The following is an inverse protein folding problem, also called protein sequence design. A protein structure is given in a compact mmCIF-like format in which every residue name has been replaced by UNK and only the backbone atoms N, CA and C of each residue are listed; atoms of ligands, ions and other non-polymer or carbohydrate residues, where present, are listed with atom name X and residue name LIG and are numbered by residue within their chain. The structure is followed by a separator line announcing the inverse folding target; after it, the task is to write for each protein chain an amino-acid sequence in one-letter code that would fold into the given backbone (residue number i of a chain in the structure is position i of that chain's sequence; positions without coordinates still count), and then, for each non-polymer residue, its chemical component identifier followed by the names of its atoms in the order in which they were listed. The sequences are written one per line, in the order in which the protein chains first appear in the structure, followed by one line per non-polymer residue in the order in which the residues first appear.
data_IF_161473181941
#
_entry.id   IF_161473181941
#
_cell.length_a   1.000
_cell.length_b   1.000
_cell.length_c   1.000
_cell.angle_alpha   90.00
_cell.angle_beta   90.00
_cell.angle_gamma   90.00
#
_symmetry.space_group_name_H-M   'P 1'
#
loop_
_entity.id
_entity.type
_entity.pdbx_description
1 polymer ?
#
# COMPACT_ATOMS: atom_id res chain seq x y z
N UNK A 1 -36.54 31.86 -19.91
CA UNK A 1 -35.82 30.29 -19.89
C UNK A 1 -34.32 31.08 -19.67
N UNK A 2 -34.14 31.11 -18.16
CA UNK A 2 -32.73 32.05 -17.83
C UNK A 2 -31.66 31.06 -17.90
N UNK A 3 -30.20 32.17 -18.11
CA UNK A 3 -28.89 31.74 -18.56
C UNK A 3 -28.83 30.73 -17.41
N UNK A 4 -29.35 30.28 -16.13
CA UNK A 4 -29.24 29.15 -15.26
C UNK A 4 -29.70 27.96 -16.07
N UNK A 5 -30.76 28.26 -16.80
CA UNK A 5 -31.29 26.87 -17.01
C UNK A 5 -30.26 26.38 -18.29
N UNK A 6 -29.99 26.96 -18.95
CA UNK A 6 -29.27 26.90 -19.96
C UNK A 6 -28.07 26.13 -19.46
N UNK A 7 -27.23 26.83 -18.59
CA UNK A 7 -25.98 25.94 -17.85
C UNK A 7 -26.18 24.68 -17.33
N UNK A 8 -27.83 24.45 -16.58
CA UNK A 8 -27.77 22.89 -15.80
C UNK A 8 -27.65 22.04 -17.05
N UNK A 9 -28.90 22.61 -18.02
CA UNK A 9 -28.85 21.81 -19.34
C UNK A 9 -27.85 21.13 -20.46
N UNK A 10 -26.15 21.92 -19.99
CA UNK A 10 -25.01 22.21 -20.80
C UNK A 10 -24.25 21.07 -19.52
N UNK A 11 -24.12 21.06 -18.70
CA UNK A 11 -23.59 20.25 -17.72
C UNK A 11 -24.38 18.87 -17.68
N UNK A 12 -25.52 18.74 -18.06
CA UNK A 12 -26.15 17.22 -17.53
C UNK A 12 -26.39 16.55 -18.90
N UNK A 13 -25.47 17.33 -19.80
CA UNK A 13 -25.13 16.24 -21.49
C UNK A 13 -23.92 15.92 -21.28
N UNK A 14 -22.98 16.03 -20.30
CA UNK A 14 -21.67 15.45 -20.31
C UNK A 14 -21.39 13.67 -20.20
N UNK A 15 -21.88 13.09 -21.50
CA UNK A 15 -21.95 11.75 -21.56
C UNK A 15 -20.56 10.91 -20.93
N UNK A 16 -20.83 9.97 -20.32
CA UNK A 16 -20.43 9.53 -19.24
C UNK A 16 -18.87 9.01 -19.61
N UNK A 17 -19.03 8.68 -20.73
CA UNK A 17 -18.32 7.94 -21.66
C UNK A 17 -16.90 8.69 -22.26
N UNK A 18 -17.38 9.64 -22.09
CA UNK A 18 -15.96 11.16 -22.58
C UNK A 18 -15.16 10.88 -21.14
N UNK A 19 -15.66 11.04 -19.85
CA UNK A 19 -15.11 11.07 -18.61
C UNK A 19 -14.28 10.11 -18.25
N UNK A 20 -14.89 8.77 -18.55
CA UNK A 20 -14.05 7.78 -18.78
C UNK A 20 -12.57 7.53 -19.83
N UNK A 21 -12.96 8.14 -20.84
CA UNK A 21 -11.77 8.18 -21.58
C UNK A 21 -11.29 8.66 -21.72
N UNK A 22 -11.42 10.03 -20.94
CA UNK A 22 -10.52 11.38 -20.57
C UNK A 22 -9.58 10.85 -19.33
N UNK A 23 -10.29 10.38 -18.01
CA UNK A 23 -9.54 9.36 -17.41
C UNK A 23 -8.51 8.36 -17.81
N UNK A 24 -8.77 7.20 -18.47
CA UNK A 24 -7.99 6.33 -19.25
C UNK A 24 -6.74 6.96 -20.12
N UNK A 25 -7.33 8.43 -21.07
CA UNK A 25 -5.75 8.81 -21.22
C UNK A 25 -5.52 9.45 -20.70
N UNK A 26 -5.75 10.33 -19.41
CA UNK A 26 -4.34 10.56 -18.75
C UNK A 26 -3.60 10.22 -17.55
N UNK A 27 -4.43 8.95 -17.36
CA UNK A 27 -3.47 7.67 -16.89
C UNK A 27 -2.47 6.82 -17.88
N UNK A 28 -2.44 6.71 -18.75
CA UNK A 28 -1.48 6.08 -19.90
C UNK A 28 -0.68 7.30 -20.45
N UNK A 29 -1.06 8.69 -20.38
CA UNK A 29 -0.18 9.38 -20.54
C UNK A 29 0.56 9.79 -19.72
N UNK A 30 0.39 10.01 -18.18
CA UNK A 30 1.00 9.39 -16.99
C UNK A 30 2.14 8.52 -17.13
N UNK A 31 1.95 7.05 -16.92
CA UNK A 31 2.47 6.02 -17.53
C UNK A 31 3.73 6.10 -18.48
N UNK A 32 3.43 6.55 -19.63
CA UNK A 32 4.66 7.25 -20.99
C UNK A 32 5.30 7.94 -20.65
N UNK A 33 4.97 8.95 -19.58
CA UNK A 33 5.81 9.81 -19.06
C UNK A 33 6.92 9.72 -18.37
N UNK A 34 6.54 8.61 -17.57
CA UNK A 34 7.09 8.43 -16.05
C UNK A 34 8.07 6.60 -16.81
N UNK A 35 7.86 6.03 -17.90
CA UNK A 35 8.77 5.10 -18.67
C UNK A 35 10.29 6.06 -19.55
N UNK A 36 9.91 7.09 -19.16
CA UNK A 36 10.82 8.14 -20.30
C UNK A 36 12.65 7.96 -19.88
N UNK A 37 12.67 8.50 -19.10
CA UNK A 37 14.38 8.19 -18.42
C UNK A 37 15.31 7.22 -18.15
N UNK A 38 14.70 6.08 -17.94
CA UNK A 38 15.72 4.69 -17.59
C UNK A 38 16.50 4.11 -18.63
N UNK A 39 15.84 4.50 -19.90
CA UNK A 39 17.06 4.36 -21.03
C UNK A 39 18.37 4.91 -20.83
N UNK A 40 18.67 6.29 -20.70
CA UNK A 40 19.60 6.53 -20.75
C UNK A 40 20.94 6.72 -19.56
N UNK A 41 20.31 5.77 -18.09
CA UNK A 41 21.24 5.66 -16.61
C UNK A 41 21.71 4.49 -17.32
N UNK A 42 21.30 3.67 -17.82
CA UNK A 42 22.25 1.85 -17.98
C UNK A 42 23.67 2.08 -19.16
N UNK A 43 23.76 3.31 -19.62
CA UNK A 43 24.73 3.04 -20.49
C UNK A 43 26.05 4.16 -20.07
N UNK A 44 25.86 4.70 -18.67
CA UNK A 44 26.73 5.92 -17.75
C UNK A 44 27.64 4.88 -16.98
N UNK A 45 26.49 3.64 -16.41
CA UNK A 45 27.51 2.22 -15.48
C UNK A 45 28.23 1.70 -16.25
N UNK A 46 28.35 1.49 -17.20
CA UNK A 46 28.97 0.38 -17.90
C UNK A 46 30.69 1.51 -18.20
N UNK A 47 30.80 2.45 -18.13
CA UNK A 47 32.09 3.21 -17.96
C UNK A 47 32.99 3.22 -16.92
N UNK A 48 31.55 3.11 -15.14
CA UNK A 48 32.53 3.53 -14.31
C UNK A 48 33.43 1.67 -13.86
N UNK A 49 32.97 1.00 -14.41
CA UNK A 49 33.63 -0.30 -13.97
C UNK A 49 34.86 -0.52 -14.91
N UNK A 50 35.13 -0.23 -15.69
CA UNK A 50 36.42 -0.47 -16.06
C UNK A 50 37.28 0.62 -15.64
N UNK A 51 37.17 1.51 -14.84
CA UNK A 51 38.42 2.33 -14.70
C UNK A 51 38.71 1.84 -12.89
N UNK A 52 37.88 1.31 -12.33
CA UNK A 52 38.49 0.77 -10.93
C UNK A 52 38.95 -0.88 -11.19
N UNK A 53 38.49 -1.70 -12.32
CA UNK A 53 39.48 -2.96 -12.25
C UNK A 53 40.91 -2.67 -13.27
N UNK A 54 41.40 -1.38 -13.61
CA UNK A 54 42.94 -1.00 -14.22
C UNK A 54 43.68 -0.36 -13.14
N UNK A 55 42.85 -0.05 -11.72
CA UNK A 55 43.64 0.72 -10.72
C UNK A 55 44.11 -0.38 -9.18
N UNK A 56 43.85 -1.98 -9.66
CA UNK A 56 44.51 -2.66 -8.46
C UNK A 56 45.57 -3.47 -8.87
N UNK A 57 45.79 -3.68 -10.04
CA UNK A 57 47.27 -4.28 -10.56
C UNK A 57 47.90 -3.62 -10.03
N UNK A 58 48.78 -2.42 -9.53
CA UNK A 58 50.05 -2.03 -9.56
C UNK A 58 50.57 -2.12 -8.02
N UNK A 59 50.10 -2.58 -7.47
CA UNK A 59 50.53 -2.52 -5.55
C UNK A 59 50.62 -3.52 -4.90
N UNK A 60 51.26 -4.58 -5.26
CA UNK A 60 51.69 -5.83 -4.13
C UNK A 60 52.82 -5.82 -4.26
N UNK A 61 53.66 -5.42 -2.79
CA UNK A 61 54.60 -6.06 -2.39
C UNK A 61 54.47 -7.18 -1.63
N UNK A 62 54.88 -8.60 -2.12
CA UNK A 62 55.36 -10.23 -1.39
C UNK A 62 56.12 -9.38 -0.12
N UNK A 63 55.81 -9.35 1.13
CA UNK A 63 56.73 -10.03 2.15
C UNK A 63 56.09 -10.99 3.14
N UNK A 64 57.21 -11.69 2.90
CA UNK A 64 56.88 -12.93 4.10
C UNK A 64 57.64 -13.07 5.11
N UNK A 65 57.54 -13.18 6.53
CA UNK A 65 58.05 -13.50 7.94
C UNK A 65 56.91 -14.35 8.92
N UNK A 66 56.72 -15.34 9.04
CA UNK A 66 57.44 -16.35 9.49
C UNK A 66 56.93 -15.89 11.89
N UNK A 67 56.09 -16.57 12.26
CA UNK A 67 55.77 -17.29 13.54
C UNK A 67 56.52 -16.43 14.61
N UNK A 68 56.04 -16.26 15.95
CA UNK A 68 55.72 -17.12 16.72
C UNK A 68 54.90 -16.60 18.26
N UNK A 69 54.27 -17.71 18.87
CA UNK A 69 53.61 -17.68 20.11
C UNK A 69 53.35 -16.34 20.95
N UNK A 70 52.59 -15.95 21.66
CA UNK A 70 52.43 -17.12 23.29
C UNK A 70 51.25 -16.25 23.93
N UNK A 71 50.24 -16.78 24.65
CA UNK A 71 49.60 -16.20 25.42
C UNK A 71 49.56 -15.48 26.47
N UNK A 72 48.82 -14.39 26.62
CA UNK A 72 47.97 -13.80 28.13
C UNK A 72 46.86 -12.91 28.49
N UNK A 73 46.28 -13.52 29.85
CA UNK A 73 44.91 -12.55 29.73
C UNK A 73 44.54 -11.18 30.15
N UNK A 74 43.87 -11.25 30.36
CA UNK A 74 42.89 -9.88 31.05
C UNK A 74 42.60 -8.62 30.64
N UNK A 75 41.73 -7.82 31.37
CA UNK A 75 41.18 -6.55 30.50
C UNK A 75 41.67 -5.19 31.15
N UNK A 76 40.93 -4.31 29.55
CA UNK A 76 40.92 -2.94 29.82
C UNK A 76 39.83 -2.46 29.61
N UNK A 77 38.82 -1.31 30.40
CA UNK A 77 38.34 -0.36 30.09
C UNK A 77 38.75 0.74 29.99
N UNK A 78 38.04 1.74 29.37
CA UNK A 78 38.27 3.33 29.01
C UNK A 78 38.70 3.67 27.78
N UNK A 79 37.60 4.22 27.09
CA UNK A 79 37.10 5.78 26.85
C UNK A 79 38.28 6.19 25.60
N UNK A 80 37.89 7.08 24.69
CA UNK A 80 38.02 8.20 23.80
C UNK A 80 37.84 7.45 22.62
N UNK A 81 37.05 7.84 21.28
CA UNK A 81 36.93 8.83 20.39
C UNK A 81 35.78 9.65 20.36
N UNK A 82 35.93 10.89 20.74
CA UNK A 82 34.89 11.80 19.99
C UNK A 82 35.18 12.13 18.53
N UNK A 83 33.99 12.28 17.74
CA UNK A 83 34.17 12.93 16.63
C UNK A 83 33.91 12.56 15.56
N UNK A 84 32.73 12.93 14.92
CA UNK A 84 32.33 13.02 13.57
C UNK A 84 30.69 13.34 13.37
N UNK A 85 29.94 14.44 12.96
CA UNK A 85 28.92 14.38 11.80
C UNK A 85 27.58 13.95 11.97
N UNK A 86 26.19 14.00 12.03
CA UNK A 86 25.58 15.34 12.03
C UNK A 86 24.30 15.22 11.93
N UNK A 87 23.44 16.20 11.48
CA UNK A 87 22.35 16.48 12.47
C UNK A 87 21.08 15.23 12.24
N UNK A 88 20.35 14.96 13.30
CA UNK A 88 18.91 14.15 13.73
C UNK A 88 18.59 14.75 12.93
N UNK A 89 17.98 14.35 11.62
CA UNK A 89 16.21 14.69 11.55
C UNK A 89 15.32 12.76 11.37
N UNK A 90 15.02 13.18 12.94
CA UNK A 90 14.27 12.08 13.26
C UNK A 90 12.88 12.77 13.59
N UNK A 91 12.22 12.69 12.35
CA UNK A 91 10.96 12.68 12.25
C UNK A 91 10.20 11.76 12.55
N UNK A 92 10.19 10.96 13.50
CA UNK A 92 9.32 10.18 14.65
C UNK A 92 7.81 10.33 14.03
N UNK A 93 7.55 9.61 13.01
CA UNK A 93 6.14 9.84 12.53
C UNK A 93 5.39 8.56 12.89
N UNK A 94 4.83 8.27 14.25
CA UNK A 94 3.81 7.76 15.05
C UNK A 94 2.30 7.64 14.53
N UNK A 95 2.01 6.78 13.85
CA UNK A 95 1.00 6.25 12.78
C UNK A 95 -0.68 7.12 13.88
N UNK A 96 0.25 7.12 15.58
CA UNK A 96 -1.05 7.16 16.24
C UNK A 96 -1.19 8.59 16.29
N UNK A 97 -0.68 9.39 16.08
CA UNK A 97 -0.56 10.73 16.01
C UNK A 97 -1.18 11.57 14.31
N UNK A 98 -1.17 11.10 13.46
CA UNK A 98 -1.88 11.18 12.14
C UNK A 98 -3.45 10.67 12.34
N UNK A 99 -3.74 10.10 13.50
CA UNK A 99 -5.43 9.89 13.70
C UNK A 99 -5.82 11.00 14.31
N UNK A 100 -5.18 11.67 14.90
CA UNK A 100 -5.95 13.02 15.62
C UNK A 100 -6.68 13.90 14.27
N UNK A 101 -5.92 14.07 13.14
CA UNK A 101 -6.04 14.91 11.96
C UNK A 101 -7.17 14.21 10.72
N UNK A 102 -7.11 13.08 10.82
CA UNK A 102 -6.89 12.66 9.23
C UNK A 102 -8.79 12.72 9.00
N UNK A 103 -9.40 12.96 8.13
CA UNK A 103 -10.68 12.67 8.07
C UNK A 103 -10.86 11.25 7.33
N UNK A 104 -11.99 11.19 8.66
CA UNK A 104 -12.90 9.76 8.94
C UNK A 104 -13.91 9.45 7.73
N UNK A 105 -14.37 8.08 7.56
CA UNK A 105 -15.84 7.61 7.33
C UNK A 105 -16.08 6.19 7.96
N UNK A 106 -17.01 6.41 8.87
CA UNK A 106 -17.85 5.41 9.56
C UNK A 106 -19.07 5.57 9.15
N UNK A 107 -19.52 3.79 8.59
CA UNK A 107 -21.00 3.85 7.87
C UNK A 107 -22.25 4.18 10.04
N UNK A 108 -22.54 4.13 8.78
CA UNK A 108 -24.01 3.83 10.03
C UNK A 108 -24.66 2.62 10.19
N UNK A 109 -25.31 2.19 11.05
CA UNK A 109 -25.73 0.83 11.28
C UNK A 109 -24.73 0.00 11.95
N UNK A 110 -25.50 -1.69 11.23
CA UNK A 110 -24.63 -2.48 11.91
C UNK A 110 -24.01 -3.40 10.65
N UNK A 111 -22.55 -3.44 11.05
CA UNK A 111 -21.16 -3.78 10.82
C UNK A 111 -20.97 -5.18 10.99
N UNK A 112 -20.27 -5.74 9.78
CA UNK A 112 -19.60 -7.18 10.07
C UNK A 112 -18.29 -6.67 9.68
N UNK A 113 -17.46 -6.93 10.75
CA UNK A 113 -16.09 -6.83 11.01
C UNK A 113 -14.93 -8.00 11.02
N UNK A 114 -15.87 -9.34 11.54
CA UNK A 114 -15.01 -10.60 11.78
C UNK A 114 -16.21 -11.50 11.05
N UNK A 115 -15.96 -13.05 10.55
CA UNK A 115 -16.47 -13.93 9.86
C UNK A 115 -15.53 -15.71 10.66
N UNK A 116 -15.70 -16.33 10.84
CA UNK A 116 -14.88 -17.02 11.17
C UNK A 116 -15.21 -18.51 10.20
N UNK A 117 -14.13 -19.11 9.21
CA UNK A 117 -14.33 -20.05 8.67
C UNK A 117 -13.42 -21.02 8.67
N UNK A 118 -13.60 -22.15 8.06
CA UNK A 118 -12.28 -22.80 7.90
C UNK A 118 -11.61 -22.85 6.71
N UNK A 119 -10.59 -21.75 6.51
CA UNK A 119 -10.20 -20.95 5.62
C UNK A 119 -9.15 -21.72 4.90
N UNK A 120 -9.09 -21.42 3.75
CA UNK A 120 -7.83 -22.36 2.99
C UNK A 120 -7.32 -21.11 2.67
N UNK A 121 -5.67 -20.82 2.47
CA UNK A 121 -5.11 -19.61 1.68
C UNK A 121 -5.19 -19.62 0.54
N UNK A 122 -5.56 -18.94 -0.37
CA UNK A 122 -5.35 -18.39 -1.56
C UNK A 122 -3.98 -17.55 -2.23
N UNK A 123 -3.10 -18.64 -2.80
CA UNK A 123 -1.92 -18.34 -3.13
C UNK A 123 -1.50 -17.55 -4.61
N UNK A 124 -2.82 -17.61 -5.23
CA UNK A 124 -2.22 -16.57 -6.49
C UNK A 124 -3.49 -15.68 -6.77
N UNK A 125 -2.68 -14.13 -7.02
CA UNK A 125 -3.05 -12.87 -7.18
C UNK A 125 -4.25 -12.73 -8.42
N UNK A 126 -5.25 -12.10 -8.53
CA UNK A 126 -6.46 -12.41 -9.24
C UNK A 126 -6.11 -11.19 -10.30
N UNK A 127 -5.78 -12.12 -12.10
CA UNK A 127 -5.40 -11.53 -13.28
C UNK A 127 -6.19 -10.23 -13.45
N UNK A 128 -5.93 -8.79 -13.90
CA UNK A 128 -6.23 -7.79 -14.21
C UNK A 128 -8.13 -7.56 -14.79
N UNK A 129 -8.82 -6.77 -13.83
CA UNK A 129 -9.75 -6.74 -14.55
C UNK A 129 -10.66 -7.97 -13.21
N UNK A 130 -10.91 -8.66 -12.93
CA UNK A 130 -10.88 -9.96 -11.95
C UNK A 130 -10.86 -9.43 -10.50
N UNK A 131 -11.49 -10.22 -9.78
CA UNK A 131 -11.94 -10.28 -8.05
C UNK A 131 -11.98 -11.16 -7.72
N UNK A 132 -11.83 -11.64 -6.42
CA UNK A 132 -12.31 -12.99 -5.42
C UNK A 132 -12.59 -12.12 -4.39
N UNK A 133 -13.26 -13.26 -3.45
CA UNK A 133 -13.68 -13.33 -1.85
C UNK A 133 -12.69 -14.45 -1.68
N UNK A 134 -12.10 -13.97 -0.26
CA UNK A 134 -11.24 -15.04 0.56
C UNK A 134 -12.62 -15.93 1.30
N UNK A 135 -12.67 -17.40 1.57
CA UNK A 135 -13.81 -18.17 2.01
C UNK A 135 -14.60 -17.55 3.37
N UNK A 136 -13.85 -16.88 3.94
CA UNK A 136 -14.40 -16.44 5.07
C UNK A 136 -15.49 -15.06 4.84
N UNK A 137 -15.31 -14.41 4.01
CA UNK A 137 -15.67 -13.24 3.10
C UNK A 137 -17.31 -13.59 2.10
N UNK A 138 -17.02 -14.46 1.58
CA UNK A 138 -18.23 -15.72 0.35
C UNK A 138 -19.30 -16.23 1.77
N UNK A 139 -18.84 -17.19 3.08
CA UNK A 139 -19.30 -17.58 3.53
C UNK A 139 -20.43 -16.41 4.83
N UNK A 140 -19.85 -15.58 5.13
CA UNK A 140 -20.52 -14.14 5.54
C UNK A 140 -21.50 -13.74 4.83
N UNK A 141 -21.10 -13.42 3.37
CA UNK A 141 -22.14 -13.21 2.30
C UNK A 141 -23.44 -14.12 2.46
N UNK A 142 -22.86 -15.63 2.23
CA UNK A 142 -24.00 -16.09 1.86
C UNK A 142 -25.06 -16.21 3.53
N UNK A 143 -23.81 -16.25 4.43
CA UNK A 143 -25.24 -16.45 5.83
C UNK A 143 -26.62 -15.31 6.05
N UNK A 144 -25.79 -14.24 5.66
CA UNK A 144 -26.10 -12.75 6.00
C UNK A 144 -27.10 -12.33 4.95
N UNK A 145 -27.52 -13.16 3.77
CA UNK A 145 -27.51 -12.62 2.09
C UNK A 145 -29.46 -11.67 2.16
N UNK A 146 -29.94 -12.34 3.09
CA UNK A 146 -31.03 -11.42 3.35
C UNK A 146 -30.89 -10.47 4.28
N UNK A 147 -29.97 -9.70 5.07
CA UNK A 147 -29.93 -8.79 5.95
C UNK A 147 -28.98 -7.81 5.06
N UNK A 148 -29.71 -6.43 5.64
CA UNK A 148 -29.03 -4.95 4.82
C UNK A 148 -27.85 -4.61 5.65
N UNK A 149 -26.82 -5.36 5.73
CA UNK A 149 -25.69 -5.22 6.52
C UNK A 149 -24.37 -4.45 5.36
N UNK A 150 -23.69 -3.94 6.13
CA UNK A 150 -22.37 -3.40 6.15
C UNK A 150 -20.92 -4.27 6.47
N UNK A 151 -19.92 -4.60 5.53
CA UNK A 151 -18.82 -5.36 5.50
C UNK A 151 -17.94 -4.43 5.44
N UNK A 152 -16.59 -4.59 6.97
CA UNK A 152 -15.71 -3.82 6.69
C UNK A 152 -14.86 -5.01 6.01
N UNK A 153 -13.81 -4.51 5.31
CA UNK A 153 -13.39 -5.31 4.39
C UNK A 153 -11.86 -5.37 3.97
N UNK A 154 -10.70 -5.54 4.23
CA UNK A 154 -9.54 -5.10 3.58
C UNK A 154 -9.53 -5.31 1.92
N UNK A 155 -9.07 -4.75 1.07
CA UNK A 155 -8.23 -4.77 0.10
C UNK A 155 -7.31 -4.88 -0.63
N UNK A 156 -6.74 -6.31 -1.22
CA UNK A 156 -5.53 -6.04 -1.79
C UNK A 156 -5.45 -5.89 -3.12
N UNK A 157 -4.98 -4.61 -3.50
CA UNK A 157 -5.41 -4.59 -4.87
C UNK A 157 -3.86 -5.05 -5.84
N UNK A 158 -3.85 -5.76 -6.97
CA UNK A 158 -3.05 -6.22 -7.78
C UNK A 158 -2.66 -5.38 -9.41
N UNK A 159 -1.59 -5.08 -9.68
CA UNK A 159 -0.79 -4.94 -10.52
C UNK A 159 0.06 -5.74 -10.98
N UNK A 160 0.14 -6.64 -12.58
CA UNK A 160 1.20 -7.17 -12.66
C UNK A 160 1.56 -8.36 -12.31
N UNK A 161 0.46 -9.13 -11.03
CA UNK A 161 0.83 -10.41 -10.06
C UNK A 161 1.19 -9.45 -9.19
N UNK A 162 1.47 -8.47 -9.09
CA UNK A 162 2.19 -7.75 -7.49
C UNK A 162 1.26 -6.97 -7.28
N UNK A 163 0.96 -6.82 -5.15
CA UNK A 163 0.50 -6.01 -4.55
C UNK A 163 1.81 -4.99 -4.68
N UNK A 164 -0.02 -3.88 -4.93
CA UNK A 164 0.25 -2.61 -5.51
C UNK A 164 1.03 -1.48 -3.96
N UNK A 165 1.53 -2.07 -3.23
CA UNK A 165 1.86 -1.73 -1.84
C UNK A 165 3.33 -0.89 -1.41
N UNK A 166 3.71 -1.14 -2.77
CA UNK A 166 4.97 0.09 -3.20
C UNK A 166 4.67 1.38 -4.16
N UNK A 167 3.37 1.17 -4.49
CA UNK A 167 2.82 2.54 -5.21
C UNK A 167 2.05 3.19 -4.73
N UNK A 168 2.19 3.93 -3.93
CA UNK A 168 1.15 4.86 -3.14
C UNK A 168 0.25 5.88 -4.38
N UNK A 169 1.26 6.45 -5.19
CA UNK A 169 0.27 7.40 -6.14
C UNK A 169 -0.02 6.56 -7.21
N UNK A 170 -0.21 5.54 -7.12
CA UNK A 170 -0.99 4.22 -8.05
C UNK A 170 -2.42 3.97 -7.55
N UNK A 171 -1.54 3.82 -5.99
CA UNK A 171 -3.05 3.01 -5.21
C UNK A 171 -4.09 4.42 -4.88
N UNK A 172 -3.08 4.95 -4.36
CA UNK A 172 -4.19 6.52 -4.59
C UNK A 172 -4.99 7.22 -5.45
N UNK A 173 -4.65 7.16 -6.44
CA UNK A 173 -5.49 7.09 -7.85
C UNK A 173 -6.77 6.51 -7.52
N UNK A 174 -6.09 4.43 -7.56
CA UNK A 174 -7.25 4.15 -8.10
C UNK A 174 -8.40 3.56 -6.80
N UNK A 175 -8.13 4.27 -5.38
CA UNK A 175 -8.72 4.45 -4.07
C UNK A 175 -9.66 5.89 -4.59
N UNK A 176 -8.86 6.88 -5.45
CA UNK A 176 -10.08 7.66 -5.42
C UNK A 176 -10.80 7.78 -6.73
N UNK A 177 -10.82 7.02 -7.66
CA UNK A 177 -11.53 6.43 -8.27
C UNK A 177 -12.83 5.70 -8.14
N UNK A 178 -12.42 4.80 -7.15
CA UNK A 178 -13.31 4.08 -6.16
C UNK A 178 -14.44 4.78 -5.44
N UNK A 179 -13.72 5.67 -4.91
CA UNK A 179 -14.54 6.76 -4.33
C UNK A 179 -15.72 7.51 -5.32
N UNK A 180 -14.96 7.95 -6.02
CA UNK A 180 -16.02 8.77 -7.30
C UNK A 180 -17.10 7.84 -7.90
N UNK A 181 -16.88 6.20 -7.89
CA UNK A 181 -17.92 5.66 -7.96
C UNK A 181 -19.06 5.25 -7.28
N UNK A 182 -18.73 6.23 -5.86
CA UNK A 182 -19.49 5.85 -4.78
C UNK A 182 -19.18 4.76 -3.39
N UNK A 183 -17.90 4.04 -3.53
CA UNK A 183 -17.58 3.30 -2.24
C UNK A 183 -17.03 4.13 -1.28
N UNK A 184 -17.10 3.46 -0.19
CA UNK A 184 -16.23 3.98 0.95
C UNK A 184 -15.28 3.50 1.05
N UNK A 185 -14.01 3.95 0.42
CA UNK A 185 -12.60 3.26 0.88
C UNK A 185 -11.61 3.91 0.94
N UNK A 186 -10.74 3.81 1.61
CA UNK A 186 -9.70 3.92 2.25
C UNK A 186 -8.59 3.51 2.66
N UNK A 187 -7.81 3.78 4.03
CA UNK A 187 -6.72 3.18 4.59
C UNK A 187 -7.36 2.62 6.22
N UNK A 188 -7.35 1.71 6.57
CA UNK A 188 -7.38 1.14 8.27
C UNK A 188 -6.05 0.81 8.98
N UNK A 189 -6.77 1.24 10.17
CA UNK A 189 -4.99 0.65 11.07
C UNK A 189 -5.17 -0.55 11.15
N UNK A 190 -4.16 -0.87 11.13
CA UNK A 190 -3.80 -2.41 11.99
C UNK A 190 -2.75 -2.87 12.66
N UNK A 191 -2.31 -3.52 13.85
CA UNK A 191 -1.08 -3.80 14.36
C UNK A 191 -0.43 -4.91 13.64
N UNK A 192 0.79 -5.46 13.93
CA UNK A 192 1.60 -6.79 13.09
C UNK A 192 2.61 -7.03 14.46
N UNK A 193 3.00 -8.09 14.52
CA UNK A 193 4.30 -8.08 15.42
C UNK A 193 5.34 -7.60 14.56
N UNK A 194 6.41 -6.93 15.26
CA UNK A 194 7.58 -6.71 14.78
C UNK A 194 8.76 -7.43 15.97
N UNK A 195 9.55 -8.36 15.21
CA UNK A 195 10.70 -8.93 16.30
C UNK A 195 9.42 -10.13 17.31
N UNK A 196 9.96 -10.24 18.58
CA UNK A 196 9.44 -11.37 19.61
C UNK A 196 7.81 -10.57 20.29
N UNK A 197 7.35 -9.22 20.40
CA UNK A 197 6.26 -9.04 20.92
C UNK A 197 5.84 -7.75 20.69
N UNK A 198 6.73 -6.94 20.29
CA UNK A 198 6.32 -5.62 19.76
C UNK A 198 5.12 -5.06 18.52
N UNK A 199 4.21 -4.63 18.96
CA UNK A 199 3.07 -4.43 17.88
C UNK A 199 3.13 -2.90 17.21
N UNK A 200 3.20 -2.96 15.93
CA UNK A 200 3.57 -1.89 15.20
C UNK A 200 2.75 -1.71 14.40
N UNK A 201 1.62 -0.22 14.49
CA UNK A 201 0.52 0.10 13.88
C UNK A 201 1.00 0.28 12.55
N UNK A 202 0.36 0.12 11.38
CA UNK A 202 0.16 0.03 10.21
C UNK A 202 -0.95 0.61 9.41
N UNK A 203 -0.80 1.09 8.09
CA UNK A 203 -2.07 0.93 7.19
C UNK A 203 -2.51 -0.47 6.38
N UNK A 204 -3.38 -0.75 5.80
CA UNK A 204 -3.56 -1.26 4.65
C UNK A 204 -4.76 -0.78 4.12
N UNK A 205 -5.16 -1.01 2.78
CA UNK A 205 -6.16 -0.38 2.25
C UNK A 205 -7.73 -1.53 2.79
N UNK A 206 -8.52 -0.43 2.94
CA UNK A 206 -9.85 -1.27 3.72
C UNK A 206 -10.98 -0.33 2.95
N UNK A 207 -12.33 -1.20 3.25
CA UNK A 207 -13.91 -0.43 2.70
C UNK A 207 -15.00 -0.68 3.51
N UNK A 208 -16.25 -0.03 3.35
CA UNK A 208 -17.43 -0.57 4.15
C UNK A 208 -18.13 -0.62 3.04
N UNK A 209 -18.49 -1.95 2.68
CA UNK A 209 -19.14 -2.70 1.71
C UNK A 209 -20.60 -2.99 1.57
N UNK A 210 -21.74 -2.85 1.13
CA UNK A 210 -22.83 -3.53 1.16
C UNK A 210 -22.82 -4.67 -0.01
N UNK A 211 -23.62 -5.58 0.42
CA UNK A 211 -23.39 -7.27 -0.67
C UNK A 211 -23.84 -6.45 -2.50
N UNK A 212 -24.67 -5.73 -2.34
CA UNK A 212 -25.30 -5.31 -4.12
C UNK A 212 -24.00 -4.54 -4.17
N UNK A 213 -23.05 -3.36 -3.50
CA UNK A 213 -21.38 -2.92 -3.86
C UNK A 213 -20.97 -3.74 -4.36
N UNK A 214 -20.46 -5.28 -3.81
CA UNK A 214 -19.81 -6.72 -3.93
C UNK A 214 -20.10 -7.13 -5.22
N UNK A 215 -21.42 -7.45 -5.08
CA UNK A 215 -21.88 -8.19 -5.96
C UNK A 215 -21.90 -7.35 -7.81
N UNK A 216 -21.72 -6.03 -7.42
CA UNK A 216 -21.57 -5.27 -8.63
C UNK A 216 -20.05 -4.63 -8.86
N UNK A 217 -19.51 -4.89 -8.26
CA UNK A 217 -18.32 -4.34 -8.07
C UNK A 217 -17.43 -3.93 -9.13
N UNK A 218 -16.97 -2.83 -9.33
CA UNK A 218 -16.51 -1.72 -10.96
C UNK A 218 -15.20 -2.01 -10.73
N UNK A 219 -14.69 -3.28 -11.01
CA UNK A 219 -13.15 -3.23 -11.58
C UNK A 219 -12.62 -2.45 -12.35
N UNK A 220 -11.31 -1.66 -11.80
CA UNK A 220 -10.38 -1.46 -13.14
C UNK A 220 -9.85 -2.44 -13.88
N UNK A 221 -9.88 -2.54 -15.07
CA UNK A 221 -8.88 -3.65 -16.28
C UNK A 221 -7.81 -4.01 -15.94
N UNK A 222 -7.30 -3.27 -15.15
CA UNK A 222 -5.54 -3.03 -15.11
C UNK A 222 -5.20 -3.83 -13.97
N UNK A 223 -6.01 -3.79 -12.83
CA UNK A 223 -6.29 -4.52 -11.64
C UNK A 223 -6.49 -5.67 -11.03
N UNK A 224 -6.34 -6.40 -10.06
CA UNK A 224 -6.58 -7.59 -9.86
C UNK A 224 -7.30 -6.91 -7.99
N UNK A 225 -8.19 -7.69 -7.58
CA UNK A 225 -8.96 -7.32 -6.49
C UNK A 225 -9.37 -8.59 -5.86
N UNK A 226 -8.67 -8.93 -4.51
CA UNK A 226 -9.36 -9.86 -3.75
C UNK A 226 -9.61 -8.83 -2.13
N UNK A 227 -10.40 -9.66 -1.30
CA UNK A 227 -11.33 -8.81 -0.27
C UNK A 227 -11.57 -10.18 0.35
N UNK A 228 -11.09 -9.45 1.92
CA UNK A 228 -10.80 -10.52 2.67
C UNK A 228 -11.33 -9.69 4.42
N UNK A 229 -11.63 -10.04 5.23
CA UNK A 229 -11.70 -8.88 6.67
C UNK A 229 -10.79 -9.04 7.26
N UNK A 230 -10.57 -7.85 7.59
CA UNK A 230 -9.08 -7.39 8.35
C UNK A 230 -8.93 -7.56 9.84
N UNK A 231 -7.50 -8.50 10.10
CA UNK A 231 -7.27 -9.02 11.08
C UNK A 231 -5.74 -7.82 11.28
N UNK A 232 -5.61 -8.05 12.81
CA UNK A 232 -4.41 -7.60 13.02
C UNK A 232 -3.41 -9.00 13.23
N UNK A 233 -2.13 -8.70 14.32
CA UNK A 233 -0.61 -9.78 13.71
C UNK A 233 -0.98 -10.63 15.01
N UNK A 234 -2.48 -10.68 15.80
CA UNK A 234 -2.63 -11.87 16.30
C UNK A 234 -3.91 -13.03 15.84
N UNK A 235 -3.79 -12.20 14.80
CA UNK A 235 -5.58 -12.53 13.84
C UNK A 235 -7.03 -12.17 14.48
N UNK A 236 -6.79 -11.47 15.80
CA UNK A 236 -8.15 -10.81 16.30
C UNK A 236 -8.64 -10.11 15.10
N UNK A 237 -10.08 -9.97 15.11
CA UNK A 237 -10.33 -8.83 14.16
C UNK A 237 -10.17 -7.26 14.45
N UNK A 238 -9.91 -6.49 13.32
CA UNK A 238 -9.82 -5.11 13.19
C UNK A 238 -11.30 -4.66 13.60
N UNK A 239 -11.40 -3.81 14.50
CA UNK A 239 -12.70 -3.25 14.73
C UNK A 239 -12.89 -1.92 13.36
N UNK A 240 -14.10 -1.98 12.95
CA UNK A 240 -15.01 -1.25 12.14
C UNK A 240 -15.48 0.18 12.70
N UNK A 241 -15.15 0.36 14.08
CA UNK A 241 -15.31 1.58 14.57
C UNK A 241 -14.47 2.45 14.64
N UNK A 242 -13.49 2.07 14.06
CA UNK A 242 -12.24 2.98 14.18
C UNK A 242 -12.49 3.87 12.57
N UNK A 243 -13.38 3.34 11.93
CA UNK A 243 -13.19 3.90 10.12
C UNK A 243 -12.17 3.55 9.33
N UNK A 244 -12.37 3.93 8.56
CA UNK A 244 -11.54 4.57 7.06
C UNK A 244 -10.98 5.91 6.87
N UNK A 245 -9.68 6.18 7.42
CA UNK A 245 -8.85 7.40 6.81
C UNK A 245 -9.06 7.73 5.46
N UNK A 246 -9.72 8.00 4.95
CA UNK A 246 -10.01 8.87 3.42
C UNK A 246 -9.47 10.24 2.82
N UNK A 247 -8.17 10.65 3.90
CA UNK A 247 -7.19 11.71 3.74
C UNK A 247 -5.87 11.15 2.83
N UNK A 248 -5.66 10.64 2.18
CA UNK A 248 -4.77 10.00 1.63
C UNK A 248 -3.36 10.58 1.50
N UNK A 249 -3.00 11.88 1.75
CA UNK A 249 -1.80 12.61 2.03
C UNK A 249 -1.49 12.73 3.17
N UNK A 250 -2.42 12.37 3.79
CA UNK A 250 -1.50 11.99 5.64
C UNK A 250 -0.84 11.02 5.95
N UNK A 251 -1.22 10.12 5.29
CA UNK A 251 -0.60 8.44 5.30
C UNK A 251 0.87 8.49 5.09
N UNK A 252 1.32 8.56 5.89
CA UNK A 252 3.23 8.83 5.55
C UNK A 252 3.30 7.31 6.04
N UNK A 253 4.37 6.64 5.11
CA UNK A 253 5.09 5.07 5.57
C UNK A 253 6.11 5.23 6.26
#
# INVERSE_FOLDING_TARGET
MTKNEQLIDAIGSVDVKYIDEFIAAKIENKIKKHRRPWKKIAEIAACFMLIVSGALFINLPLHNRSLNTKSTNGPMFGDDIAGYLSPSQDQDSNPETLTTVAKRYVPTGKVIDSYTSNSAACYIPPDAGKYFYFIEVNDALKKYNDQNLTYFLAIDIFADNKALNNSKDELNIELQRLNNLGYHVGYAMYWEYQGKEEQVSKFRVAGFFTKEELDSFCVNKIYGYAFSFMLNGDHSPVSSQQGIITDYDLIVE
#
